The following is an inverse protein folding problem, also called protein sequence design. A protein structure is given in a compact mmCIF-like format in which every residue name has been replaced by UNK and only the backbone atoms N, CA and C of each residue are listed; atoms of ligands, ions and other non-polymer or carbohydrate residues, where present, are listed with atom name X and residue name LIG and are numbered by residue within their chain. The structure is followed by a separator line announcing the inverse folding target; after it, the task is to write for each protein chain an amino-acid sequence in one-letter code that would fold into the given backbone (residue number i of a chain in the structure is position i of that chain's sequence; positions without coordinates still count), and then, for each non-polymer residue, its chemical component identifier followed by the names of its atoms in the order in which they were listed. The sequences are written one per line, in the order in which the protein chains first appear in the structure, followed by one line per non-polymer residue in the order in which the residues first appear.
data_IF_378697766420
#
_entry.id   IF_378697766420
#
_cell.length_a   1.000
_cell.length_b   1.000
_cell.length_c   1.000
_cell.angle_alpha   90.00
_cell.angle_beta   90.00
_cell.angle_gamma   90.00
#
_symmetry.space_group_name_H-M   'P 1'
#
loop_
_entity.id
_entity.type
_entity.pdbx_description
1 polymer ?
#
# COMPACT_ATOMS: atom_id res chain seq x y z
N UNK A 1 -14.87 -5.79 -12.57
CA UNK A 1 -13.51 -6.02 -11.97
C UNK A 1 -13.13 -5.10 -11.35
N UNK A 2 -13.01 -4.01 -12.02
CA UNK A 2 -12.24 -2.73 -11.14
C UNK A 2 -13.14 -2.05 -10.60
N UNK A 3 -14.72 -1.82 -10.46
CA UNK A 3 -14.97 -1.40 -10.05
C UNK A 3 -15.81 -2.29 -8.46
N UNK A 4 -15.87 -3.23 -8.90
CA UNK A 4 -15.81 -4.36 -7.27
C UNK A 4 -14.45 -4.26 -6.05
N UNK A 5 -13.15 -4.52 -6.88
CA UNK A 5 -11.71 -3.78 -6.62
C UNK A 5 -12.32 -2.52 -5.37
N UNK A 6 -13.01 -1.77 -6.31
CA UNK A 6 -12.71 -0.18 -5.50
C UNK A 6 -13.89 0.14 -4.58
N UNK A 7 -14.81 -0.62 -4.43
CA UNK A 7 -16.20 -0.90 -3.28
C UNK A 7 -15.46 -1.77 -2.35
N UNK A 8 -15.25 -2.75 -2.64
CA UNK A 8 -14.43 -3.59 -1.73
C UNK A 8 -12.68 -2.40 -0.71
N UNK A 9 -12.63 -1.69 -1.64
CA UNK A 9 -11.27 -1.37 -0.87
C UNK A 9 -12.08 -0.05 0.23
N UNK A 10 -13.32 1.02 -0.32
CA UNK A 10 -14.05 1.78 0.13
C UNK A 10 -14.62 1.54 1.81
N UNK A 11 -14.96 -0.10 1.21
CA UNK A 11 -15.17 -0.75 2.38
C UNK A 11 -14.46 -1.13 4.08
N UNK A 12 -13.43 -1.72 2.89
CA UNK A 12 -12.14 -1.65 4.21
C UNK A 12 -11.84 -0.92 4.66
N UNK A 13 -11.51 0.28 3.72
CA UNK A 13 -11.16 1.60 4.66
C UNK A 13 -12.01 2.07 5.70
N UNK A 14 -13.25 2.31 5.16
CA UNK A 14 -14.19 2.73 6.01
C UNK A 14 -14.62 2.14 7.14
N UNK A 15 -14.38 1.16 7.22
CA UNK A 15 -14.44 0.14 8.28
C UNK A 15 -13.49 0.25 9.35
N UNK A 16 -12.06 0.44 8.57
CA UNK A 16 -10.50 0.82 9.64
C UNK A 16 -10.62 1.75 9.99
N UNK A 17 -11.55 3.16 9.32
CA UNK A 17 -11.38 4.34 10.26
C UNK A 17 -12.76 4.51 11.18
N UNK A 18 -13.87 3.63 11.24
CA UNK A 18 -14.51 3.19 12.22
C UNK A 18 -13.80 2.47 13.53
N UNK A 19 -12.99 1.65 13.41
CA UNK A 19 -12.44 0.71 14.29
C UNK A 19 -11.72 1.50 15.52
N UNK A 20 -11.98 0.79 16.49
CA UNK A 20 -11.52 1.53 17.94
C UNK A 20 -10.03 1.22 17.71
N UNK A 21 -9.22 2.90 18.33
CA UNK A 21 -7.93 2.68 17.94
C UNK A 21 -7.14 1.57 18.85
N UNK A 22 -7.52 1.17 20.18
CA UNK A 22 -6.74 0.10 20.87
C UNK A 22 -6.44 -1.32 19.72
N UNK A 23 -7.45 -1.72 18.86
CA UNK A 23 -7.24 -2.92 18.15
C UNK A 23 -5.76 -2.95 17.06
N UNK A 24 -5.47 -1.11 16.91
CA UNK A 24 -4.27 -1.18 15.86
C UNK A 24 -2.75 -1.11 17.02
N UNK A 25 -3.03 -1.37 18.50
CA UNK A 25 -2.34 -1.30 19.16
C UNK A 25 -0.99 -2.87 18.57
N UNK A 26 0.19 -2.53 18.96
CA UNK A 26 0.73 -3.69 18.72
C UNK A 26 1.21 -4.52 17.78
N UNK A 27 0.28 -3.81 16.44
CA UNK A 27 0.43 -4.85 15.21
C UNK A 27 1.76 -4.43 14.53
N UNK A 28 2.58 -4.10 15.02
CA UNK A 28 4.20 -3.66 14.56
C UNK A 28 5.10 -4.61 13.38
N UNK A 29 4.69 -5.87 14.30
CA UNK A 29 5.10 -7.01 13.13
C UNK A 29 4.24 -6.84 11.69
N UNK A 30 2.72 -6.72 11.55
CA UNK A 30 1.93 -6.47 10.83
C UNK A 30 2.57 -5.40 9.71
N UNK A 31 2.98 -4.32 9.98
CA UNK A 31 3.37 -3.07 9.42
C UNK A 31 4.38 -3.70 8.88
N UNK A 32 5.67 -3.98 9.41
CA UNK A 32 7.15 -4.27 9.15
C UNK A 32 6.53 -5.51 7.79
N UNK A 33 5.78 -6.35 7.67
CA UNK A 33 5.24 -7.08 6.47
C UNK A 33 4.41 -6.63 5.68
N UNK A 34 3.41 -5.43 5.82
CA UNK A 34 3.23 -5.04 4.90
C UNK A 34 4.35 -3.95 4.19
N UNK A 35 5.38 -2.99 4.66
CA UNK A 35 6.34 -2.65 4.03
C UNK A 35 7.33 -3.50 3.70
N UNK A 36 7.55 -4.49 3.69
CA UNK A 36 8.27 -5.55 2.93
C UNK A 36 7.69 -5.90 1.92
N UNK A 37 6.28 -6.00 1.67
CA UNK A 37 5.34 -6.23 0.46
C UNK A 37 5.71 -4.93 -0.25
N UNK A 38 5.23 -3.64 -0.03
CA UNK A 38 5.37 -2.45 -0.24
C UNK A 38 6.73 -2.72 -1.19
N UNK A 39 7.85 -2.91 -0.84
CA UNK A 39 9.07 -2.54 -1.18
C UNK A 39 9.59 -3.70 -1.96
N UNK A 40 8.87 -4.68 -2.10
CA UNK A 40 9.39 -5.96 -3.31
C UNK A 40 7.92 -5.83 -4.40
N UNK A 41 7.04 -5.13 -4.29
CA UNK A 41 6.05 -5.26 -4.92
C UNK A 41 6.49 -3.86 -5.67
N UNK A 42 7.16 -3.06 -5.46
CA UNK A 42 7.61 -1.72 -6.10
C UNK A 42 9.02 -2.15 -6.65
N UNK A 43 9.80 -2.96 -6.14
CA UNK A 43 10.77 -3.68 -7.04
C UNK A 43 10.39 -4.22 -8.53
N UNK A 44 9.54 -5.18 -8.43
CA UNK A 44 8.78 -5.95 -9.25
C UNK A 44 7.86 -4.64 -10.36
N UNK A 45 7.46 -3.80 -10.20
CA UNK A 45 7.50 -2.56 -11.27
C UNK A 45 8.02 -2.13 -11.50
N UNK A 46 9.26 -2.01 -11.13
CA UNK A 46 10.67 -1.01 -11.57
C UNK A 46 10.97 -1.87 -12.81
N UNK A 47 10.72 -3.31 -12.41
CA UNK A 47 11.48 -4.10 -13.36
C UNK A 47 10.70 -4.37 -14.83
N UNK A 48 9.36 -4.40 -14.21
CA UNK A 48 8.41 -4.42 -15.27
C UNK A 48 8.02 -3.27 -16.46
N UNK A 49 8.16 -2.16 -15.62
CA UNK A 49 7.59 -0.41 -16.33
C UNK A 49 8.52 0.50 -17.22
N UNK A 50 10.48 0.00 -16.57
CA UNK A 50 11.12 0.64 -16.76
C UNK A 50 11.36 2.04 -15.84
N UNK A 51 12.23 2.61 -16.46
CA UNK A 51 13.04 3.89 -15.65
C UNK A 51 11.72 5.10 -16.64
N UNK A 52 11.27 5.74 -15.58
CA UNK A 52 9.85 6.91 -16.28
C UNK A 52 8.79 7.51 -14.74
N UNK A 53 7.80 8.28 -15.42
CA UNK A 53 7.13 9.06 -14.41
C UNK A 53 6.79 7.88 -13.72
N UNK A 54 6.32 6.49 -13.94
CA UNK A 54 5.96 5.57 -13.06
C UNK A 54 6.27 5.70 -11.60
N UNK A 55 7.98 5.41 -12.18
CA UNK A 55 9.21 5.02 -10.83
C UNK A 55 9.16 6.45 -9.72
N UNK A 56 8.70 7.83 -10.21
CA UNK A 56 8.45 8.74 -9.02
C UNK A 56 7.74 8.82 -8.07
N UNK A 57 6.59 8.15 -9.22
CA UNK A 57 5.17 8.07 -8.45
C UNK A 57 5.22 6.93 -7.63
N UNK A 58 5.85 5.65 -8.13
CA UNK A 58 6.28 4.57 -6.99
C UNK A 58 6.68 5.19 -5.42
N UNK A 59 8.49 5.71 -5.95
CA UNK A 59 9.21 6.12 -4.53
C UNK A 59 8.32 7.15 -4.15
N UNK A 60 7.23 7.76 -4.09
CA UNK A 60 6.59 8.58 -3.62
C UNK A 60 5.68 7.75 -2.54
N UNK A 61 5.03 7.12 -3.11
CA UNK A 61 4.53 5.85 -2.58
C UNK A 61 4.86 5.03 -1.32
N UNK A 62 6.33 4.93 -1.98
CA UNK A 62 7.30 4.12 -0.73
C UNK A 62 7.70 5.36 0.36
N UNK A 63 7.78 6.13 0.35
CA UNK A 63 7.74 7.58 1.32
C UNK A 63 6.83 7.25 2.12
N UNK A 64 5.79 7.76 1.39
CA UNK A 64 4.54 7.87 2.30
C UNK A 64 4.25 6.97 3.86
N UNK A 65 4.22 5.53 2.59
CA UNK A 65 4.23 4.16 3.89
C UNK A 65 5.59 4.65 4.97
N UNK A 66 6.86 4.84 4.10
CA UNK A 66 7.76 4.70 5.63
C UNK A 66 7.05 5.63 6.26
N UNK A 67 6.71 7.30 6.15
CA UNK A 67 6.64 8.39 6.75
C UNK A 67 5.33 7.88 8.05
N UNK A 68 4.09 7.31 7.33
CA UNK A 68 3.00 5.98 8.17
C UNK A 68 3.94 5.27 9.14
N UNK A 69 4.93 4.60 8.94
CA UNK A 69 4.78 4.17 9.63
C UNK A 69 5.54 4.38 11.02
N UNK A 70 7.11 5.75 10.48
CA UNK A 70 7.35 6.61 11.87
C UNK A 70 6.15 7.34 12.69
N UNK A 71 5.14 7.87 12.05
CA UNK A 71 4.00 7.82 12.45
C UNK A 71 3.21 7.27 13.56
N UNK A 72 3.50 5.87 13.21
CA UNK A 72 2.71 4.60 14.18
C UNK A 72 3.80 4.24 15.05
N UNK A 73 5.42 4.74 15.22
CA UNK A 73 5.70 4.61 16.06
C UNK A 73 5.55 5.76 16.90
N UNK A 74 5.42 7.04 16.50
CA UNK A 74 4.94 8.38 17.49
C UNK A 74 3.84 8.11 17.98
N UNK A 75 3.49 7.22 19.03
CA UNK A 75 1.84 7.03 19.50
C UNK A 75 0.37 7.87 18.74
N UNK A 76 0.68 7.65 16.92
CA UNK A 76 -0.45 8.17 16.29
C UNK A 76 -0.94 6.48 15.08
N UNK A 77 -0.66 5.34 16.23
CA UNK A 77 -0.68 3.93 15.73
C UNK A 77 -1.40 3.89 14.92
N UNK A 78 -3.19 4.48 14.77
CA UNK A 78 -4.54 4.15 14.24
C UNK A 78 -3.96 4.80 12.83
N UNK A 79 -3.46 6.13 12.66
CA UNK A 79 -3.39 7.03 11.33
C UNK A 79 -1.67 6.17 10.79
N UNK A 80 -1.41 6.11 11.39
CA UNK A 80 -0.14 5.45 10.72
C UNK A 80 -0.42 3.49 10.18
N UNK A 81 -1.09 2.79 11.08
CA UNK A 81 -1.74 1.45 10.00
C UNK A 81 -2.04 2.10 9.13
N UNK A 82 -3.31 2.84 8.98
CA UNK A 82 -4.28 2.89 8.14
C UNK A 82 -3.28 3.61 6.76
N UNK A 83 -2.39 4.81 6.99
CA UNK A 83 -1.31 4.77 5.71
C UNK A 83 -1.03 3.80 5.47
N UNK A 84 0.08 3.15 5.92
CA UNK A 84 0.76 1.47 5.56
C UNK A 84 -0.03 1.03 4.87
N UNK A 85 -1.19 0.10 5.55
CA UNK A 85 -2.12 -0.39 4.85
C UNK A 85 -2.47 0.03 3.37
N UNK A 86 -2.68 1.42 3.23
CA UNK A 86 -3.60 2.05 1.87
C UNK A 86 -2.45 1.92 0.95
N UNK A 87 -1.03 2.32 1.29
CA UNK A 87 0.50 2.19 0.16
C UNK A 87 0.59 0.84 -0.21
N UNK A 88 0.32 -0.23 0.59
CA UNK A 88 0.51 -1.74 0.36
C UNK A 88 -0.88 -2.02 -0.35
N UNK A 89 -1.90 -2.34 -0.38
CA UNK A 89 -3.18 -1.96 -1.22
C UNK A 89 -2.68 -1.69 -2.92
N UNK A 90 -2.62 0.10 -2.59
CA UNK A 90 -2.16 1.25 -3.34
C UNK A 90 -0.95 0.31 -4.77
N UNK A 91 -0.11 -0.57 -4.01
CA UNK A 91 1.10 -0.92 -4.89
C UNK A 91 0.55 -1.88 -5.50
N UNK A 92 -0.12 -3.06 -4.28
CA UNK A 92 -0.44 -4.11 -5.24
C UNK A 92 -1.66 -4.03 -6.21
N UNK A 93 -2.54 -3.06 -6.40
CA UNK A 93 -3.15 -2.23 -7.26
C UNK A 93 -2.75 -2.05 -8.66
N UNK A 94 -1.66 -1.41 -8.52
CA UNK A 94 -0.52 -0.59 -9.50
C UNK A 94 0.25 -2.00 -10.35
N UNK A 95 0.75 -2.66 -9.25
CA UNK A 95 1.16 -4.08 -9.81
C UNK A 95 0.32 -4.98 -10.31
N UNK A 96 -1.17 -5.35 -10.41
CA UNK A 96 -1.73 -5.92 -11.13
C UNK A 96 -2.17 -5.14 -12.32
N UNK A 97 -2.39 -3.93 -12.43
CA UNK A 97 -2.95 -2.76 -13.20
C UNK A 97 -1.63 -3.30 -14.81
N UNK A 98 0.12 -3.13 -14.33
CA UNK A 98 1.12 -3.27 -14.40
C UNK A 98 1.09 -4.44 -15.35
N UNK A 99 0.93 -5.89 -14.69
CA UNK A 99 0.76 -7.12 -15.20
C UNK A 99 -0.32 -7.17 -15.98
N UNK A 100 -1.35 -6.73 -16.10
CA UNK A 100 -2.36 -6.67 -17.33
C UNK A 100 -2.38 -5.84 -18.00
N UNK A 101 -1.49 -4.76 -17.95
CA UNK A 101 -1.01 -3.58 -19.57
C UNK A 101 0.06 -4.45 -20.22
N UNK A 102 1.10 -5.07 -19.79
CA UNK A 102 2.20 -5.98 -20.15
C UNK A 102 2.01 -6.80 -20.58
N UNK A 103 0.77 -7.84 -19.64
CA UNK A 103 0.61 -9.08 -19.99
C UNK A 103 -0.36 -9.53 -20.89
N UNK A 104 -1.34 -8.38 -21.14
CA UNK A 104 -1.58 -9.07 -23.03
C UNK A 104 -1.14 -8.42 -24.02
N UNK A 105 0.20 -8.08 -23.79
CA UNK A 105 0.98 -8.05 -25.05
C UNK A 105 1.47 -9.05 -25.57
N UNK A 106 1.15 -10.72 -24.57
CA UNK A 106 1.42 -12.03 -25.71
C UNK A 106 0.35 -12.54 -25.93
#
# INVERSE_FOLDING_TARGET
MPLLIAILFIGLFTWLIYTKKDIFSNKKKFLQIELGIILLATLIILIISGIGITMGFLLLWVAIAFLSYYIYQNHHQKVGFIGVSFCAFFNIVFLYLQFWIYGTQY
#
